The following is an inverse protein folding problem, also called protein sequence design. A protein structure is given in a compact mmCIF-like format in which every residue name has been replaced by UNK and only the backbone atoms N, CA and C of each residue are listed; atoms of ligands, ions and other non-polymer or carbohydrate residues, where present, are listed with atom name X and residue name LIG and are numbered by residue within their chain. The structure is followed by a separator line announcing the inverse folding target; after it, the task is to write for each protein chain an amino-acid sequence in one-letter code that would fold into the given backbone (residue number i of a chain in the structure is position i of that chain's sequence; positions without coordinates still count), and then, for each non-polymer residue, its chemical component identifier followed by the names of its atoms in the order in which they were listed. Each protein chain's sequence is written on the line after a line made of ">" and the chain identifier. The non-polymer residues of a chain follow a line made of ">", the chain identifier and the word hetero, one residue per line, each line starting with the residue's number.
data_IF_301742515107
#
_entry.id   IF_301742515107
#
_cell.length_a   1.000
_cell.length_b   1.000
_cell.length_c   1.000
_cell.angle_alpha   90.00
_cell.angle_beta   90.00
_cell.angle_gamma   90.00
#
_symmetry.space_group_name_H-M   'P 1'
#
loop_
_entity.id
_entity.type
_entity.pdbx_description
1 polymer ?
#
# COMPACT_ATOMS: atom_id res chain seq x y z
N UNK A 1 28.53 60.32 37.72
CA UNK A 1 26.64 60.05 36.63
C UNK A 1 27.07 60.10 35.03
N UNK A 2 27.35 58.90 34.26
CA UNK A 2 26.69 58.46 33.03
C UNK A 2 27.11 59.64 31.93
N UNK A 3 27.07 58.94 31.08
CA UNK A 3 26.76 58.06 29.88
C UNK A 3 28.05 57.49 28.82
N UNK A 4 28.54 56.79 28.93
CA UNK A 4 29.08 55.56 28.09
C UNK A 4 28.19 55.83 26.28
N UNK A 5 28.04 56.71 25.05
CA UNK A 5 27.71 56.43 24.06
C UNK A 5 27.88 54.87 23.75
N UNK A 6 26.54 54.05 23.73
CA UNK A 6 27.50 52.97 23.05
C UNK A 6 26.86 53.38 21.10
N UNK A 7 27.62 52.72 20.51
CA UNK A 7 27.56 53.01 19.00
C UNK A 7 26.13 51.71 18.39
N UNK A 8 25.18 52.40 17.42
CA UNK A 8 24.22 51.96 16.67
C UNK A 8 24.85 50.89 16.23
N UNK A 9 24.34 49.55 16.85
CA UNK A 9 24.02 48.31 15.56
C UNK A 9 23.53 47.96 14.86
N UNK A 10 23.93 48.32 14.34
CA UNK A 10 23.03 48.08 12.71
C UNK A 10 22.62 46.72 12.57
N UNK A 11 21.59 46.51 12.76
CA UNK A 11 20.53 44.98 12.79
C UNK A 11 20.23 45.04 10.71
N UNK A 12 21.58 44.60 10.31
CA UNK A 12 21.41 43.50 9.10
C UNK A 12 19.97 42.67 9.51
N UNK A 13 19.05 42.82 8.39
CA UNK A 13 18.31 41.90 8.82
C UNK A 13 18.22 40.60 7.88
N UNK A 14 18.25 39.86 9.25
CA UNK A 14 18.56 38.01 8.97
C UNK A 14 17.95 37.90 8.35
N UNK A 15 17.06 38.57 6.95
CA UNK A 15 16.10 37.70 6.19
C UNK A 15 16.31 37.13 5.03
N UNK A 16 17.55 37.71 4.68
CA UNK A 16 17.98 37.35 3.12
C UNK A 16 19.02 36.38 2.74
N UNK A 17 19.42 35.50 3.51
CA UNK A 17 20.52 34.03 2.89
C UNK A 17 19.88 33.25 3.79
N UNK A 18 18.10 32.56 3.30
CA UNK A 18 17.99 31.20 3.38
C UNK A 18 17.13 30.92 2.47
N UNK A 19 16.80 31.50 1.20
CA UNK A 19 16.37 30.80 -0.03
C UNK A 19 16.89 29.48 -0.14
N UNK A 20 17.17 28.68 0.54
CA UNK A 20 17.74 27.29 -0.06
C UNK A 20 16.72 27.08 -1.18
N UNK A 21 16.77 27.27 -2.57
CA UNK A 21 16.37 26.30 -3.25
C UNK A 21 16.10 24.53 -3.04
N UNK A 22 15.02 24.51 -2.33
CA UNK A 22 14.35 23.01 -2.84
C UNK A 22 14.35 22.98 -4.08
N UNK A 23 15.18 22.72 -4.54
CA UNK A 23 14.65 22.05 -5.76
C UNK A 23 13.53 20.91 -5.44
N UNK A 24 12.88 21.04 -5.90
CA UNK A 24 11.58 20.04 -5.92
C UNK A 24 11.51 18.61 -6.14
N UNK A 25 12.19 18.08 -4.97
CA UNK A 25 12.45 16.61 -4.74
C UNK A 25 11.14 15.91 -4.54
N UNK A 26 10.56 15.44 -5.69
CA UNK A 26 9.16 14.71 -5.58
C UNK A 26 9.86 13.27 -5.84
N UNK A 27 8.60 12.39 -4.38
CA UNK A 27 8.92 11.30 -4.46
C UNK A 27 8.11 10.54 -5.57
N UNK A 28 8.68 9.71 -5.88
CA UNK A 28 7.80 9.04 -7.21
C UNK A 28 7.52 7.40 -6.13
N UNK A 29 6.01 7.14 -6.22
CA UNK A 29 5.71 5.57 -5.88
C UNK A 29 5.23 5.32 -7.01
N UNK A 30 5.34 3.57 -7.60
CA UNK A 30 4.47 2.82 -7.78
C UNK A 30 3.94 2.10 -7.42
N UNK A 31 2.98 1.29 -8.42
CA UNK A 31 1.60 0.55 -7.34
C UNK A 31 2.42 -0.92 -7.22
N UNK A 32 4.07 -1.23 -7.67
CA UNK A 32 4.52 -2.00 -7.79
C UNK A 32 5.39 -2.17 -5.80
N UNK A 33 5.82 -0.77 -6.01
CA UNK A 33 6.58 -0.22 -4.93
C UNK A 33 5.84 -0.01 -3.37
N UNK A 34 4.78 0.25 -3.89
CA UNK A 34 3.59 0.39 -2.84
C UNK A 34 3.10 -1.55 -2.41
N UNK A 35 2.87 -2.30 -3.37
CA UNK A 35 2.59 -4.04 -2.61
C UNK A 35 3.79 -4.41 -2.26
N UNK A 36 5.18 -4.08 -2.83
CA UNK A 36 6.29 -4.71 -2.09
C UNK A 36 6.62 -4.07 -0.65
N UNK A 37 6.68 -2.83 -0.08
CA UNK A 37 6.73 -2.80 0.99
C UNK A 37 5.40 -2.38 1.83
N UNK A 38 3.99 -2.79 1.61
CA UNK A 38 3.21 -3.02 2.40
C UNK A 38 2.92 -4.44 2.67
N UNK A 39 3.35 -5.59 1.62
CA UNK A 39 3.50 -6.46 1.93
C UNK A 39 4.38 -7.38 3.17
N UNK A 40 5.68 -6.45 2.82
CA UNK A 40 6.44 -6.27 3.76
C UNK A 40 5.76 -6.10 5.37
N UNK A 41 5.63 -5.00 5.38
CA UNK A 41 4.53 -4.36 6.34
C UNK A 41 3.54 -5.47 7.10
N UNK A 42 2.72 -5.62 6.38
CA UNK A 42 1.90 -6.95 6.14
C UNK A 42 2.44 -8.28 7.00
N UNK A 43 3.53 -8.64 6.85
CA UNK A 43 4.39 -9.64 7.39
C UNK A 43 4.46 -9.18 9.08
N UNK A 44 5.31 -7.99 8.87
CA UNK A 44 5.65 -7.31 10.25
C UNK A 44 4.77 -7.39 11.12
N UNK A 45 3.69 -6.73 10.64
CA UNK A 45 2.52 -6.70 11.75
C UNK A 45 2.37 -8.14 12.22
N UNK A 46 1.86 -9.61 11.18
CA UNK A 46 1.42 -10.77 11.33
C UNK A 46 2.41 -11.20 12.71
N UNK A 47 3.69 -10.92 12.33
CA UNK A 47 4.92 -11.53 13.46
C UNK A 47 4.77 -10.42 14.81
N UNK A 48 4.54 -9.20 14.77
CA UNK A 48 4.23 -9.23 16.12
C UNK A 48 3.14 -9.15 16.84
N UNK A 49 1.80 -10.16 16.14
CA UNK A 49 0.84 -10.35 16.92
C UNK A 49 0.56 -10.86 17.32
N UNK A 50 1.53 -11.60 17.64
CA UNK A 50 1.99 -12.94 18.67
C UNK A 50 1.81 -12.66 20.18
N UNK A 51 2.58 -11.00 20.28
CA UNK A 51 2.71 -10.44 21.64
C UNK A 51 1.48 -9.55 21.89
N UNK A 52 0.94 -8.74 20.47
CA UNK A 52 0.18 -8.06 20.51
C UNK A 52 -0.96 -8.20 19.44
N UNK A 53 -1.75 -8.96 19.91
CA UNK A 53 -3.14 -9.09 18.46
C UNK A 53 -3.77 -8.23 18.34
N UNK A 54 -3.52 -6.51 18.58
CA UNK A 54 -3.87 -5.62 17.61
C UNK A 54 -3.56 -5.77 16.54
N UNK A 55 -2.14 -5.64 16.58
CA UNK A 55 -1.49 -5.73 15.37
C UNK A 55 -2.18 -6.42 14.29
N UNK A 56 -2.91 -7.37 14.73
CA UNK A 56 -3.89 -7.75 13.10
C UNK A 56 -4.75 -7.11 12.83
N UNK A 57 -5.08 -6.24 13.03
CA UNK A 57 -5.70 -4.63 12.71
C UNK A 57 -4.68 -4.23 11.57
N UNK A 58 -3.75 -3.73 11.76
CA UNK A 58 -2.60 -3.25 11.42
C UNK A 58 -1.93 -4.13 9.91
N UNK A 59 -2.33 -5.17 9.75
CA UNK A 59 -2.15 -6.53 9.22
C UNK A 59 -2.56 -6.35 7.81
N UNK A 60 -4.01 -6.18 8.35
CA UNK A 60 -5.48 -5.90 7.06
C UNK A 60 -5.23 -4.91 6.48
N UNK A 61 -4.78 -3.81 7.41
CA UNK A 61 -5.30 -2.28 6.51
C UNK A 61 -3.87 -2.84 5.40
N UNK A 62 -2.52 -3.37 5.62
CA UNK A 62 -1.53 -3.16 4.99
C UNK A 62 -1.47 -4.00 3.72
N UNK A 63 -2.54 -5.49 3.98
CA UNK A 63 -2.69 -6.69 3.09
C UNK A 63 -3.64 -5.92 2.21
N UNK A 64 -4.46 -5.31 2.73
CA UNK A 64 -5.53 -4.62 1.75
C UNK A 64 -4.81 -3.99 0.49
N UNK A 65 -4.22 -3.11 1.10
CA UNK A 65 -3.30 -1.97 -0.07
C UNK A 65 -2.23 -2.66 -1.00
N UNK A 66 -1.50 -3.67 -0.10
CA UNK A 66 -0.56 -4.55 -1.09
C UNK A 66 -1.31 -5.02 -1.70
N UNK A 67 -2.37 -6.08 -1.85
CA UNK A 67 -2.87 -6.45 -2.98
C UNK A 67 -3.88 -5.70 -3.91
N UNK A 68 -4.66 -4.54 -3.52
CA UNK A 68 -5.02 -3.56 -4.18
C UNK A 68 -3.37 -2.62 -5.26
N UNK A 69 -2.64 -2.66 -4.56
CA UNK A 69 -1.22 -2.31 -5.40
C UNK A 69 -1.04 -3.35 -6.04
N UNK A 70 -0.92 -4.69 -6.26
CA UNK A 70 -0.63 -5.62 -6.86
C UNK A 70 -1.59 -6.36 -8.15
N UNK A 71 -2.83 -5.81 -7.68
CA UNK A 71 -4.33 -5.84 -8.99
C UNK A 71 -3.65 -4.48 -10.02
N UNK A 72 -3.75 -3.57 -9.04
CA UNK A 72 -3.47 -1.75 -10.10
C UNK A 72 -1.64 -2.93 -10.98
N UNK A 73 -0.67 -3.07 -10.45
CA UNK A 73 -0.02 -3.43 -10.65
C UNK A 73 -0.01 -4.33 -12.32
N UNK A 74 -0.49 -5.37 -11.64
CA UNK A 74 -0.77 -6.76 -13.14
C UNK A 74 -2.10 -6.22 -14.09
N UNK A 75 -2.49 -5.15 -13.67
CA UNK A 75 -3.84 -4.35 -14.65
C UNK A 75 -2.44 -3.39 -15.73
N UNK A 76 -1.85 -3.19 -14.83
CA UNK A 76 -1.10 -1.69 -15.77
C UNK A 76 -0.60 -2.20 -17.20
N UNK A 77 -0.61 -1.12 -17.82
CA UNK A 77 -0.39 -1.14 -19.69
C UNK A 77 -1.58 -2.10 -20.19
N UNK A 78 -2.24 -2.39 -19.66
CA UNK A 78 -3.90 -3.26 -19.93
C UNK A 78 -5.31 -2.26 -19.56
N UNK A 79 -6.38 -2.18 -19.99
CA UNK A 79 -7.69 -1.52 -19.79
C UNK A 79 -7.63 -0.40 -19.28
N UNK A 80 -6.99 0.78 -19.74
CA UNK A 80 -6.62 1.92 -19.41
C UNK A 80 -6.00 2.44 -18.03
N UNK A 81 -5.68 1.11 -17.28
CA UNK A 81 -4.37 1.24 -16.06
C UNK A 81 -2.85 1.49 -16.60
N UNK A 82 -2.75 2.61 -16.62
CA UNK A 82 -1.16 2.46 -16.34
C UNK A 82 -0.96 3.08 -17.89
N UNK A 83 -1.89 3.13 -19.01
CA UNK A 83 -1.62 3.44 -20.28
C UNK A 83 -1.46 4.83 -20.67
N UNK A 84 -0.97 5.64 -19.71
CA UNK A 84 -0.90 6.85 -19.97
C UNK A 84 0.53 7.38 -20.56
N UNK A 85 0.80 6.69 -21.48
CA UNK A 85 2.41 6.94 -22.34
C UNK A 85 3.12 8.36 -22.59
N UNK A 86 3.92 8.76 -21.83
CA UNK A 86 4.77 9.38 -21.96
C UNK A 86 3.99 10.91 -21.46
N UNK A 87 3.06 11.66 -22.58
CA UNK A 87 2.28 12.39 -22.50
C UNK A 87 1.57 12.92 -20.90
N UNK A 88 0.90 11.82 -20.25
CA UNK A 88 0.32 12.07 -19.30
C UNK A 88 1.38 12.36 -17.99
N UNK A 89 2.74 11.73 -17.96
CA UNK A 89 3.69 11.79 -16.79
C UNK A 89 4.32 12.90 -17.18
N UNK A 90 4.79 13.59 -18.72
CA UNK A 90 5.20 14.69 -18.95
C UNK A 90 3.65 16.02 -18.35
N UNK A 91 2.65 15.81 -18.71
CA UNK A 91 1.99 16.83 -17.92
C UNK A 91 1.73 16.81 -16.81
N UNK A 92 1.35 15.54 -15.96
CA UNK A 92 1.71 15.77 -14.76
C UNK A 92 3.20 16.49 -13.88
N UNK A 93 3.92 16.35 -14.79
CA UNK A 93 5.42 17.13 -14.54
C UNK A 93 5.53 18.59 -14.53
N UNK A 94 4.60 18.66 -15.62
CA UNK A 94 4.18 20.20 -15.98
C UNK A 94 3.64 20.83 -14.86
N UNK A 95 2.58 20.31 -14.73
CA UNK A 95 1.57 20.84 -13.28
C UNK A 95 2.41 20.31 -12.11
N UNK A 96 3.30 19.80 -11.99
CA UNK A 96 3.99 19.87 -10.22
C UNK A 96 5.05 20.81 -10.18
N UNK A 97 5.58 21.22 -11.76
CA UNK A 97 6.62 22.34 -11.68
C UNK A 97 5.74 23.16 -11.78
N UNK A 98 4.47 24.05 -11.91
CA UNK A 98 3.98 24.85 -12.05
C UNK A 98 3.87 25.41 -12.90
N UNK A 99 4.04 24.88 -14.22
CA UNK A 99 3.55 24.90 -15.72
C UNK A 99 2.46 25.02 -16.01
N UNK A 100 1.55 25.61 -16.86
CA UNK A 100 0.16 25.52 -16.92
C UNK A 100 0.05 24.45 -17.79
N UNK A 101 -0.30 23.30 -16.93
CA UNK A 101 -1.26 22.12 -16.99
C UNK A 101 -2.16 21.56 -16.51
N UNK A 102 -3.08 21.33 -16.70
CA UNK A 102 -4.50 20.64 -15.76
C UNK A 102 -4.04 19.51 -14.88
N UNK A 103 -4.13 19.33 -13.92
CA UNK A 103 -4.34 18.08 -12.89
C UNK A 103 -4.88 16.83 -13.97
N UNK A 104 -3.76 16.27 -14.06
CA UNK A 104 -4.83 14.80 -14.82
C UNK A 104 -5.40 14.33 -14.04
N UNK A 105 -6.41 13.53 -14.86
CA UNK A 105 -7.88 12.75 -13.70
C UNK A 105 -7.25 11.53 -13.42
N UNK A 106 -7.33 11.58 -12.12
CA UNK A 106 -6.98 11.27 -11.04
C UNK A 106 -7.98 9.37 -11.43
N UNK A 107 -7.65 8.44 -12.59
CA UNK A 107 -8.95 7.09 -12.60
C UNK A 107 -8.25 6.35 -11.88
N UNK A 108 -8.50 6.57 -10.30
CA UNK A 108 -8.48 5.67 -9.43
C UNK A 108 -9.37 4.55 -9.42
N UNK A 109 -9.23 3.17 -9.89
CA UNK A 109 -10.59 2.51 -9.77
C UNK A 109 -10.23 2.06 -7.90
N UNK A 110 -11.23 1.60 -8.05
CA UNK A 110 -11.95 0.87 -6.59
C UNK A 110 -11.93 -0.65 -6.83
N UNK A 111 -10.99 -1.23 -5.61
CA UNK A 111 -10.75 -2.35 -5.10
C UNK A 111 -11.99 -3.27 -6.34
N UNK A 112 -13.33 -3.34 -5.79
CA UNK A 112 -14.60 -3.88 -6.37
C UNK A 112 -13.77 -4.13 -8.23
N UNK A 113 -13.72 -3.18 -8.50
CA UNK A 113 -13.59 -2.77 -9.55
C UNK A 113 -12.17 -3.35 -10.50
N UNK A 114 -11.38 -3.47 -9.16
CA UNK A 114 -10.20 -3.41 -10.22
C UNK A 114 -10.00 -5.35 -9.87
N UNK A 115 -10.33 -5.85 -9.21
CA UNK A 115 -10.56 -7.24 -8.82
C UNK A 115 -11.30 -7.79 -9.93
N UNK A 116 -12.63 -7.37 -10.19
CA UNK A 116 -13.55 -7.72 -11.60
C UNK A 116 -12.72 -7.85 -12.67
N UNK A 117 -11.77 -6.66 -13.16
CA UNK A 117 -11.30 -6.65 -13.84
C UNK A 117 -9.93 -7.12 -14.53
N UNK A 118 -9.45 -7.47 -13.02
CA UNK A 118 -7.94 -8.70 -12.83
C UNK A 118 -8.82 -10.18 -13.50
N UNK A 119 -10.30 -10.51 -13.22
CA UNK A 119 -10.80 -11.79 -13.46
C UNK A 119 -11.35 -11.59 -14.98
N UNK A 120 -11.52 -10.66 -15.95
CA UNK A 120 -11.86 -10.72 -17.04
C UNK A 120 -10.81 -10.76 -18.10
N UNK A 121 -10.93 -11.87 -18.73
CA UNK A 121 -9.65 -12.42 -19.85
C UNK A 121 -9.34 -11.45 -20.92
N UNK A 122 -10.33 -10.73 -20.77
CA UNK A 122 -10.46 -9.42 -21.89
C UNK A 122 -9.97 -8.21 -21.92
N UNK A 123 -9.53 -8.27 -20.78
CA UNK A 123 -8.64 -6.59 -20.02
C UNK A 123 -7.41 -6.87 -19.70
N UNK A 124 -6.80 -8.11 -19.85
CA UNK A 124 -5.23 -8.09 -19.68
C UNK A 124 -5.01 -8.70 -20.77
N UNK A 125 -3.85 -8.61 -21.77
CA UNK A 125 -3.12 -8.83 -22.51
C UNK A 125 -2.53 -10.63 -22.48
N UNK A 126 -1.99 -10.67 -21.26
CA UNK A 126 -1.98 -12.21 -20.58
C UNK A 126 -3.29 -13.10 -20.06
N UNK A 127 -4.40 -12.52 -19.84
CA UNK A 127 -5.36 -12.92 -19.89
C UNK A 127 -5.52 -13.00 -18.05
N UNK A 128 -7.07 -13.18 -17.87
CA UNK A 128 -7.25 -13.28 -16.08
C UNK A 128 -6.41 -13.95 -15.30
N UNK A 129 -6.58 -13.46 -14.06
CA UNK A 129 -6.01 -14.02 -12.99
C UNK A 129 -6.53 -15.30 -12.74
N UNK A 130 -6.45 -16.43 -12.44
CA UNK A 130 -7.40 -17.32 -12.10
C UNK A 130 -7.20 -17.47 -10.64
N UNK A 131 -8.68 -16.60 -9.99
CA UNK A 131 -8.83 -17.03 -8.47
C UNK A 131 -10.18 -18.10 -8.60
N UNK A 132 -9.58 -18.78 -7.38
CA UNK A 132 -10.92 -19.41 -6.78
C UNK A 132 -11.80 -19.45 -5.58
N UNK A 133 -12.57 -20.01 -5.84
CA UNK A 133 -14.32 -19.12 -5.55
C UNK A 133 -13.71 -18.58 -3.62
N UNK A 134 -12.91 -19.01 -2.63
CA UNK A 134 -12.43 -19.39 -1.46
C UNK A 134 -11.72 -18.00 -1.42
N UNK A 135 -10.56 -18.00 -2.53
CA UNK A 135 -10.26 -16.61 -3.19
C UNK A 135 -10.74 -15.08 -3.12
N UNK A 136 -12.01 -15.59 -3.74
CA UNK A 136 -12.62 -14.59 -4.11
C UNK A 136 -13.29 -13.75 -2.82
N UNK A 137 -13.66 -14.99 -2.11
CA UNK A 137 -14.62 -14.50 -1.23
C UNK A 137 -13.75 -14.08 -0.07
N UNK A 138 -12.33 -14.86 0.24
CA UNK A 138 -11.53 -13.97 0.94
C UNK A 138 -10.88 -12.55 0.68
N UNK A 139 -10.91 -12.47 -0.72
CA UNK A 139 -10.95 -10.96 -1.21
C UNK A 139 -11.59 -9.90 -0.74
N UNK A 140 -12.99 -10.24 -0.96
CA UNK A 140 -14.41 -9.47 -0.66
C UNK A 140 -14.37 -9.40 1.03
N UNK A 141 -13.98 -10.38 1.84
CA UNK A 141 -14.13 -10.41 3.30
C UNK A 141 -13.23 -9.18 3.79
N UNK A 142 -11.74 -9.38 3.01
CA UNK A 142 -10.54 -8.36 3.33
C UNK A 142 -11.50 -6.88 2.89
N UNK A 143 -11.81 -6.89 2.01
CA UNK A 143 -12.22 -5.30 1.38
C UNK A 143 -13.41 -4.86 2.67
N UNK A 144 -14.32 -5.53 3.44
CA UNK A 144 -14.99 -5.91 4.04
C UNK A 144 -14.87 -5.31 5.53
N UNK A 145 -13.37 -6.31 5.65
CA UNK A 145 -12.65 -5.91 7.26
C UNK A 145 -12.20 -4.36 6.95
N UNK A 146 -11.73 -3.76 5.93
CA UNK A 146 -10.43 -2.76 5.45
C UNK A 146 -12.01 -1.66 5.99
N UNK A 147 -12.95 -1.87 5.03
CA UNK A 147 -13.99 -0.83 5.90
C UNK A 147 -14.48 -0.46 6.94
N UNK A 148 -14.40 -1.16 7.74
CA UNK A 148 -14.85 -1.61 9.29
C UNK A 148 -13.74 -1.07 9.82
N UNK A 149 -12.48 -1.59 9.61
CA UNK A 149 -11.17 -0.94 10.38
C UNK A 149 -11.02 0.70 10.64
N UNK A 150 -11.22 1.29 8.71
CA UNK A 150 -10.94 2.40 8.88
C UNK A 150 -12.19 3.85 8.92
N UNK A 151 -13.36 3.10 9.00
CA UNK A 151 -14.53 4.14 8.99
C UNK A 151 -15.25 4.01 10.32
N UNK A 152 -14.30 4.85 11.45
CA UNK A 152 -15.02 4.69 13.00
C UNK A 152 -16.44 4.77 13.18
N UNK A 153 -16.52 3.43 14.00
CA UNK A 153 -18.46 3.50 13.88
C UNK A 153 -19.15 4.42 15.61
N UNK A 154 -20.34 5.07 15.11
CA UNK A 154 -20.53 5.48 16.44
C UNK A 154 -20.48 4.87 17.77
N UNK A 155 -20.59 3.88 17.38
CA UNK A 155 -20.25 2.25 19.01
C UNK A 155 -19.43 1.53 18.68
N UNK A 156 -18.90 0.99 19.92
CA UNK A 156 -17.89 -0.05 20.00
C UNK A 156 -18.67 -1.06 18.88
N UNK A 157 -17.71 -1.49 18.49
CA UNK A 157 -17.01 -2.69 17.44
C UNK A 157 -16.24 -3.59 17.66
N UNK A 158 -16.18 -5.07 17.52
CA UNK A 158 -15.42 -5.63 17.82
C UNK A 158 -14.65 -6.51 16.30
N UNK A 159 -14.01 -7.33 16.33
CA UNK A 159 -14.13 -8.20 15.13
C UNK A 159 -12.71 -9.47 15.76
N UNK A 160 -13.39 -10.56 15.97
CA UNK A 160 -12.45 -11.86 16.33
C UNK A 160 -11.11 -11.72 15.57
N UNK A 161 -10.44 -11.86 17.09
CA UNK A 161 -9.03 -12.54 16.00
C UNK A 161 -9.00 -13.53 15.35
N UNK A 162 -9.65 -14.73 15.20
CA UNK A 162 -9.97 -16.07 14.79
C UNK A 162 -10.32 -15.39 12.82
N UNK A 163 -11.38 -14.77 12.79
CA UNK A 163 -11.93 -13.86 11.22
C UNK A 163 -10.35 -13.34 10.13
N UNK A 164 -9.61 -12.16 11.33
CA UNK A 164 -8.50 -11.51 10.70
C UNK A 164 -7.68 -12.52 10.69
N UNK A 165 -7.49 -13.56 10.92
CA UNK A 165 -6.41 -14.88 10.90
C UNK A 165 -7.01 -15.64 9.52
N UNK A 166 -8.14 -16.17 9.59
CA UNK A 166 -8.34 -16.94 8.41
C UNK A 166 -8.43 -15.85 7.16
N UNK A 167 -8.85 -14.63 7.40
CA UNK A 167 -8.77 -13.89 5.93
C UNK A 167 -7.32 -13.58 5.86
N UNK A 168 -6.07 -13.23 6.65
CA UNK A 168 -4.75 -13.24 6.31
C UNK A 168 -4.64 -14.23 5.81
N UNK A 169 -4.67 -15.73 6.02
CA UNK A 169 -4.37 -16.86 5.42
C UNK A 169 -4.43 -16.81 3.98
N UNK A 170 -5.21 -16.37 3.28
CA UNK A 170 -5.19 -16.23 1.94
C UNK A 170 -4.73 -14.93 0.90
N UNK A 171 -3.91 -14.14 2.06
CA UNK A 171 -3.18 -13.17 1.40
C UNK A 171 -2.07 -13.35 0.73
N UNK A 172 -1.11 -14.23 0.95
CA UNK A 172 0.22 -14.68 0.50
C UNK A 172 -0.55 -14.92 -1.11
N UNK A 173 -1.23 -15.93 -1.05
CA UNK A 173 -1.28 -16.60 -2.12
C UNK A 173 -2.51 -15.94 -2.97
N UNK A 174 -2.99 -14.53 -2.71
CA UNK A 174 -3.57 -14.01 -3.91
C UNK A 174 -2.25 -12.88 -3.99
N UNK A 175 -1.68 -12.24 -3.34
CA UNK A 175 -0.22 -11.47 -3.65
C UNK A 175 0.92 -12.56 -4.90
N UNK A 176 1.22 -13.49 -4.79
CA UNK A 176 1.71 -14.56 -5.24
C UNK A 176 1.38 -15.19 -6.84
N UNK A 177 -0.45 -14.09 -6.70
CA UNK A 177 -0.92 -14.44 -7.82
C UNK A 177 -1.13 -13.24 -8.68
N UNK A 178 -1.14 -12.09 -8.48
CA UNK A 178 -0.45 -10.81 -8.62
C UNK A 178 0.54 -10.45 -9.03
N UNK A 179 1.97 -11.07 -8.73
CA UNK A 179 2.97 -10.99 -8.95
C UNK A 179 3.58 -12.07 -9.97
N UNK A 180 2.36 -13.10 -9.93
CA UNK A 180 2.84 -13.93 -11.50
C UNK A 180 2.36 -13.79 -12.30
N UNK A 181 1.21 -12.95 -12.61
CA UNK A 181 0.26 -12.19 -13.66
C UNK A 181 1.35 -10.85 -14.53
N UNK A 182 1.74 -10.33 -13.47
CA UNK A 182 2.94 -8.75 -13.62
C UNK A 182 3.93 -9.39 -13.93
N UNK A 183 5.06 -10.55 -13.80
CA UNK A 183 6.10 -10.80 -13.44
C UNK A 183 7.03 -9.92 -13.67
N UNK A 184 6.72 -9.42 -15.12
CA UNK A 184 7.60 -9.00 -15.96
C UNK A 184 7.72 -7.57 -15.33
N UNK A 185 6.94 -6.96 -14.82
CA UNK A 185 6.84 -5.01 -13.73
C UNK A 185 7.82 -5.60 -12.89
N UNK A 186 7.78 -6.64 -12.37
CA UNK A 186 8.49 -6.91 -10.68
C UNK A 186 10.00 -7.32 -11.01
N UNK A 187 11.04 -6.08 -11.34
CA UNK A 187 12.32 -6.36 -11.42
C UNK A 187 13.28 -6.23 -10.22
N UNK A 188 14.58 -6.54 -10.23
CA UNK A 188 15.40 -5.92 -9.41
C UNK A 188 14.87 -6.97 -8.19
N UNK A 189 14.22 -7.88 -8.21
CA UNK A 189 14.42 -8.71 -6.89
C UNK A 189 12.90 -8.55 -6.25
N UNK A 190 11.86 -7.29 -6.81
CA UNK A 190 10.76 -7.01 -6.12
C UNK A 190 10.36 -8.66 -6.11
N UNK A 191 9.39 -8.95 -6.97
CA UNK A 191 8.59 -10.41 -6.80
C UNK A 191 9.41 -11.41 -5.99
N UNK A 192 10.56 -11.72 -6.14
CA UNK A 192 11.30 -12.32 -4.87
C UNK A 192 10.80 -11.83 -3.22
N UNK A 193 11.03 -10.83 -3.38
CA UNK A 193 10.48 -9.73 -1.91
C UNK A 193 9.34 -10.23 -1.14
N UNK A 194 8.23 -9.83 -2.67
CA UNK A 194 7.26 -10.20 -2.09
C UNK A 194 6.88 -11.74 -1.32
N UNK A 195 7.60 -12.87 -2.76
CA UNK A 195 7.54 -14.04 -2.12
C UNK A 195 7.69 -14.38 -0.71
N UNK A 196 9.10 -13.78 -0.30
CA UNK A 196 9.94 -13.85 0.95
C UNK A 196 8.75 -13.19 1.89
N UNK A 197 8.22 -11.92 2.11
CA UNK A 197 7.10 -11.50 2.48
C UNK A 197 5.92 -12.46 2.63
N UNK A 198 5.24 -12.85 1.46
CA UNK A 198 3.99 -14.33 1.98
C UNK A 198 4.91 -15.71 2.62
N UNK A 199 5.73 -15.76 2.07
CA UNK A 199 5.85 -16.80 3.27
C UNK A 199 5.81 -16.35 4.58
N UNK A 200 6.49 -15.07 5.18
CA UNK A 200 6.49 -14.78 6.74
C UNK A 200 5.67 -14.61 7.00
N UNK A 201 4.22 -14.07 6.68
CA UNK A 201 2.65 -14.03 7.03
C UNK A 201 2.55 -15.63 7.13
N UNK A 202 3.13 -16.64 6.07
CA UNK A 202 2.51 -17.80 6.01
C UNK A 202 2.70 -18.42 7.81
N UNK A 203 4.19 -18.19 7.76
CA UNK A 203 4.96 -18.92 9.32
C UNK A 203 3.96 -18.19 10.28
N UNK A 204 4.03 -16.76 10.47
CA UNK A 204 3.83 -16.01 11.47
C UNK A 204 2.53 -16.02 11.87
N UNK A 205 0.92 -16.35 10.73
CA UNK A 205 0.18 -16.68 11.52
C UNK A 205 0.02 -18.28 11.95
N UNK A 206 0.93 -18.93 11.56
CA UNK A 206 0.91 -20.30 12.19
C UNK A 206 1.17 -20.29 13.46
N UNK A 207 1.80 -19.02 14.17
CA UNK A 207 2.27 -18.84 15.36
C UNK A 207 1.07 -18.01 16.22
N UNK A 208 0.31 -17.39 16.04
CA UNK A 208 -0.42 -16.85 16.10
C UNK A 208 -2.11 -17.33 16.64
N UNK A 209 -1.90 -18.45 15.22
CA UNK A 209 -3.29 -19.13 15.73
C UNK A 209 -2.87 -20.39 16.43
N UNK A 210 -2.18 -20.92 17.21
CA UNK A 210 -1.66 -21.90 18.62
C UNK A 210 -2.61 -21.49 20.04
N UNK A 211 -3.27 -22.21 20.15
CA UNK A 211 -4.28 -21.84 21.74
C UNK A 211 -2.88 -21.46 22.67
N UNK A 212 -3.09 -20.75 23.78
CA UNK A 212 -1.98 -20.71 24.86
C UNK A 212 -1.94 -21.40 25.36
N UNK A 213 -1.02 -21.88 25.58
CA UNK A 213 -0.70 -22.88 26.91
C UNK A 213 -1.29 -22.56 28.45
N UNK A 214 -1.52 -21.16 28.45
CA UNK A 214 -2.16 -20.82 29.98
C UNK A 214 -3.72 -21.10 29.73
N UNK A 215 -4.42 -21.50 28.25
CA UNK A 215 -5.88 -21.73 28.19
C UNK A 215 -6.17 -23.14 28.62
N UNK A 216 -4.94 -23.63 28.98
CA UNK A 216 -5.03 -25.65 29.09
C UNK A 216 -5.00 -25.84 30.60
N UNK A 217 -5.23 -24.79 31.16
CA UNK A 217 -4.99 -24.92 32.79
C UNK A 217 -6.44 -24.73 33.56
#
# INVERSE_FOLDING_TARGET
>A
MVQRTAPARKLVPLAAQTSAKLTLMYVHISARQTCVQQAQRTAEHIEAAVTDPQRLVDAIRCAHLAFMAGLTEALSGSAGIGAFKDKLAGEHLKFLRGERADMPSEHTLHFAELFEWAQDPDRMEWGAIPFTEDEKQAAAELDGLRGLIDHPKPTHWSVEPGQLVKVLGFVPKLLEKCVAAAFHHYVDGDGETVQVAAARMSAGLSRVSRPSLADQG
#
